data_IF_574351406968
#
_entry.id   IF_574351406968
#
_cell.length_a   1.000
_cell.length_b   1.000
_cell.length_c   1.000
_cell.angle_alpha   90.00
_cell.angle_beta   90.00
_cell.angle_gamma   90.00
#
_symmetry.space_group_name_H-M   'P 1'
#
loop_
_entity.id
_entity.type
_entity.pdbx_description
1 polymer ?
#
# COMPACT_ATOMS: atom_id res chain seq x y z
N UNK A 1 -49.49 -7.64 0.28
CA UNK A 1 -48.92 -7.96 0.43
C UNK A 1 -47.77 -7.46 -0.47
N UNK A 2 -46.64 -6.61 1.04
CA UNK A 2 -45.64 -5.45 0.49
C UNK A 2 -43.99 -6.08 0.82
N UNK A 3 -43.79 -6.16 -0.76
CA UNK A 3 -42.34 -7.34 -0.69
C UNK A 3 -41.53 -5.51 -0.76
N UNK A 4 -40.67 -5.73 0.26
CA UNK A 4 -39.56 -4.96 0.40
C UNK A 4 -38.29 -5.28 -0.29
N UNK A 5 -38.18 -4.87 -1.52
CA UNK A 5 -36.89 -5.33 -1.91
C UNK A 5 -35.55 -4.80 -0.70
N UNK A 6 -34.66 -5.29 -0.31
CA UNK A 6 -33.73 -4.69 0.59
C UNK A 6 -32.31 -4.47 -0.68
N UNK A 7 -32.27 -3.91 -1.42
CA UNK A 7 -31.20 -3.58 -2.30
C UNK A 7 -29.81 -3.45 -1.45
N UNK A 8 -28.82 -4.20 -1.55
CA UNK A 8 -27.58 -4.19 -1.24
C UNK A 8 -26.67 -2.76 -1.73
N UNK A 9 -27.12 -1.74 -1.21
CA UNK A 9 -26.00 -0.86 -1.80
C UNK A 9 -24.48 -1.30 -1.78
N UNK A 10 -23.93 -2.06 -2.56
CA UNK A 10 -22.79 -2.32 -2.51
C UNK A 10 -22.54 -0.67 -3.30
N UNK A 11 -21.89 0.15 -2.08
CA UNK A 11 -21.07 1.68 -2.46
C UNK A 11 -19.67 0.84 -3.54
N UNK A 12 -19.85 1.78 -4.72
CA UNK A 12 -18.71 2.13 -5.74
C UNK A 12 -17.47 1.92 -4.63
N UNK A 13 -16.69 0.51 -5.02
CA UNK A 13 -15.04 0.97 -4.53
C UNK A 13 -14.50 2.39 -4.90
N UNK A 14 -14.55 3.22 -3.97
CA UNK A 14 -13.36 4.44 -4.52
C UNK A 14 -12.38 4.08 -4.39
N UNK A 15 -11.42 4.25 -5.46
CA UNK A 15 -10.10 3.56 -5.36
C UNK A 15 -8.85 3.51 -4.71
N UNK A 16 -9.11 5.06 -3.64
CA UNK A 16 -8.72 5.43 -2.04
C UNK A 16 -9.11 5.91 -2.08
N UNK A 17 -9.89 5.09 -0.70
CA UNK A 17 -11.14 5.70 -0.01
C UNK A 17 -10.38 6.88 1.55
N UNK A 18 -10.74 8.17 1.45
CA UNK A 18 -10.32 8.65 2.61
C UNK A 18 -11.02 9.04 3.41
N UNK A 19 -12.76 8.72 3.39
CA UNK A 19 -13.76 8.81 3.88
C UNK A 19 -14.15 7.76 4.72
N UNK A 20 -13.40 6.62 5.06
CA UNK A 20 -13.81 5.29 6.10
C UNK A 20 -14.85 5.57 7.17
N UNK A 21 -15.80 4.84 6.99
CA UNK A 21 -16.43 4.71 8.51
C UNK A 21 -15.94 3.62 9.14
N UNK A 22 -16.26 3.84 10.74
CA UNK A 22 -15.69 2.73 11.69
C UNK A 22 -16.38 1.35 11.48
N UNK A 23 -18.09 1.61 10.65
CA UNK A 23 -18.48 0.17 9.78
C UNK A 23 -17.61 -0.43 9.13
N UNK A 24 -17.52 0.59 7.91
CA UNK A 24 -16.85 0.14 6.69
C UNK A 24 -15.39 -0.18 7.03
N UNK A 25 -14.42 0.43 8.27
CA UNK A 25 -13.21 -0.13 8.85
C UNK A 25 -13.79 -1.47 9.15
N UNK A 26 -14.57 -1.99 10.25
CA UNK A 26 -14.74 -3.04 10.89
C UNK A 26 -15.32 -4.80 9.62
N UNK A 27 -15.90 -4.02 8.69
CA UNK A 27 -16.17 -4.77 7.65
C UNK A 27 -15.36 -4.86 6.85
N UNK A 28 -14.02 -4.19 6.01
CA UNK A 28 -12.72 -4.67 5.73
C UNK A 28 -11.76 -5.60 6.22
N UNK A 29 -11.95 -5.17 7.43
CA UNK A 29 -11.16 -6.17 8.86
C UNK A 29 -11.46 -7.93 8.51
N UNK A 30 -12.85 -8.06 9.00
CA UNK A 30 -13.58 -8.86 8.96
C UNK A 30 -13.25 -9.63 7.66
N UNK A 31 -13.28 -9.02 6.54
CA UNK A 31 -13.20 -9.68 5.09
C UNK A 31 -11.85 -9.99 4.98
N UNK A 32 -10.89 -9.29 5.52
CA UNK A 32 -9.62 -10.09 5.22
C UNK A 32 -8.97 -10.49 6.43
N UNK A 33 -9.92 -11.00 7.27
CA UNK A 33 -9.25 -11.81 8.46
C UNK A 33 -9.94 -13.05 8.34
N UNK A 34 -11.32 -13.43 7.35
CA UNK A 34 -11.84 -14.80 7.18
C UNK A 34 -10.61 -16.19 6.58
N UNK A 35 -10.10 -15.42 5.74
CA UNK A 35 -9.09 -16.14 4.64
C UNK A 35 -8.19 -16.82 5.30
N UNK A 36 -7.73 -15.80 6.65
CA UNK A 36 -7.05 -16.29 7.30
C UNK A 36 -6.99 -17.43 8.82
N UNK A 37 -7.89 -17.06 8.63
CA UNK A 37 -8.85 -18.28 9.74
C UNK A 37 -8.97 -19.51 9.31
N UNK A 38 -9.93 -19.37 8.06
CA UNK A 38 -9.90 -20.83 7.55
C UNK A 38 -8.46 -21.58 6.41
N UNK A 39 -7.58 -21.25 6.34
CA UNK A 39 -6.24 -21.39 6.09
C UNK A 39 -6.17 -22.42 6.80
N UNK A 40 -5.30 -23.49 5.98
CA UNK A 40 -5.45 -24.89 6.44
C UNK A 40 -3.72 -24.97 7.17
N UNK A 41 -3.00 -23.94 6.64
CA UNK A 41 -1.54 -24.58 7.32
C UNK A 41 -0.93 -23.03 7.35
N UNK A 42 -0.11 -23.03 8.11
CA UNK A 42 1.29 -21.50 7.88
C UNK A 42 1.37 -21.21 6.03
N UNK A 43 2.17 -22.22 5.06
CA UNK A 43 2.17 -21.89 4.32
C UNK A 43 1.12 -21.56 3.15
N UNK A 44 0.13 -21.40 3.36
CA UNK A 44 -1.29 -21.05 3.11
C UNK A 44 -1.53 -19.28 3.43
N UNK A 45 -1.36 -19.19 4.54
CA UNK A 45 -0.98 -17.83 5.35
C UNK A 45 -0.51 -17.38 4.77
N UNK A 46 0.86 -17.60 4.17
CA UNK A 46 2.16 -17.05 3.84
C UNK A 46 1.65 -16.41 2.55
N UNK A 47 0.93 -17.43 1.58
CA UNK A 47 0.45 -17.19 0.55
C UNK A 47 -0.55 -15.88 0.23
N UNK A 48 -1.27 -16.22 0.93
CA UNK A 48 -2.70 -14.94 1.22
C UNK A 48 -1.75 -13.76 1.40
N UNK A 49 -0.65 -13.40 2.40
CA UNK A 49 -0.22 -12.76 2.48
C UNK A 49 0.04 -12.02 1.33
N UNK A 50 1.43 -12.88 0.83
CA UNK A 50 1.91 -12.89 -0.84
C UNK A 50 1.31 -11.68 -1.58
N UNK A 51 -0.06 -12.87 -1.88
CA UNK A 51 -1.51 -12.10 -2.97
C UNK A 51 -1.87 -11.14 -2.68
N UNK A 52 -2.11 -10.77 -1.31
CA UNK A 52 -2.82 -9.36 -0.92
C UNK A 52 -1.49 -7.74 -1.04
N UNK A 53 -0.48 -8.51 -0.93
CA UNK A 53 0.48 -6.88 -1.15
C UNK A 53 0.69 -6.82 -3.17
N UNK A 54 0.09 -7.29 -3.54
CA UNK A 54 0.25 -7.07 -4.69
C UNK A 54 -1.25 -6.08 -5.26
N UNK A 55 -2.35 -6.06 -4.50
CA UNK A 55 -3.33 -4.89 -4.55
C UNK A 55 -3.49 -3.69 -4.71
N UNK A 56 -1.98 -3.57 -3.27
CA UNK A 56 -1.61 -2.17 -3.65
C UNK A 56 -0.73 -1.44 -4.20
N UNK A 57 -0.11 -2.48 -4.97
CA UNK A 57 1.73 -2.34 -5.72
C UNK A 57 0.93 -1.51 -7.29
N UNK A 58 2.19 -0.63 -7.44
CA UNK A 58 2.27 0.22 -8.99
C UNK A 58 3.18 -0.15 -9.39
N UNK A 59 3.45 0.07 -10.63
CA UNK A 59 4.92 -0.20 -11.24
C UNK A 59 5.23 -2.04 -11.65
N UNK A 60 6.66 -2.01 -11.61
CA UNK A 60 7.03 -3.32 -11.81
C UNK A 60 6.81 -4.55 -10.83
N UNK A 61 6.55 -5.39 -11.06
CA UNK A 61 6.83 -6.77 -10.00
C UNK A 61 7.93 -7.21 -9.75
N UNK A 62 8.34 -6.82 -8.55
CA UNK A 62 10.14 -7.81 -8.48
C UNK A 62 10.50 -9.16 -8.47
N UNK A 63 8.95 -9.85 -8.33
CA UNK A 63 8.98 -10.90 -8.56
C UNK A 63 9.56 -11.58 -10.09
N UNK A 64 8.98 -10.56 -11.21
CA UNK A 64 9.14 -10.66 -12.41
C UNK A 64 10.54 -9.79 -13.35
N UNK A 65 10.46 -8.75 -12.35
CA UNK A 65 11.57 -7.65 -12.63
C UNK A 65 11.79 -7.24 -11.74
N UNK A 66 13.00 -7.87 -11.01
CA UNK A 66 13.68 -7.42 -9.62
C UNK A 66 14.53 -6.51 -9.46
N UNK A 67 15.16 -5.84 -10.95
CA UNK A 67 15.26 -4.43 -11.43
C UNK A 67 14.68 -3.72 -11.78
N UNK A 68 13.60 -3.56 -11.05
CA UNK A 68 12.12 -2.30 -11.28
C UNK A 68 11.72 -1.29 -10.39
N UNK A 69 11.05 -0.85 -11.22
CA UNK A 69 10.55 0.87 -10.10
C UNK A 69 8.90 0.49 -9.91
N UNK A 70 9.10 0.34 -8.28
CA UNK A 70 7.70 -0.11 -8.40
C UNK A 70 7.29 0.61 -6.53
N UNK A 71 5.90 0.94 -6.23
CA UNK A 71 5.49 1.24 -5.14
C UNK A 71 4.35 0.70 -4.58
N UNK A 72 4.04 0.95 -3.25
CA UNK A 72 3.42 0.18 -2.44
C UNK A 72 2.53 1.01 -1.47
N UNK A 73 0.96 1.28 -2.20
CA UNK A 73 0.36 2.64 -1.34
C UNK A 73 -0.52 1.91 -0.18
N UNK A 74 0.31 2.97 1.07
CA UNK A 74 -0.32 1.95 1.98
C UNK A 74 -1.73 2.97 2.68
N UNK A 75 -2.75 2.61 1.76
CA UNK A 75 -4.01 3.19 2.39
C UNK A 75 -4.79 3.35 3.51
N UNK A 76 -5.84 3.63 3.66
CA UNK A 76 -6.64 3.25 5.02
C UNK A 76 -7.09 1.97 4.92
N UNK A 77 -7.29 1.04 3.99
CA UNK A 77 -7.81 0.00 3.36
C UNK A 77 -6.80 -0.57 3.81
N UNK A 78 -6.02 -0.61 2.74
CA UNK A 78 -4.71 -1.72 2.94
C UNK A 78 -3.82 -1.55 4.35
N UNK A 79 -4.33 -0.79 5.15
CA UNK A 79 -3.70 -0.91 6.64
C UNK A 79 -4.96 -1.55 7.60
N UNK A 80 -6.19 -1.50 6.95
CA UNK A 80 -7.57 -2.41 7.98
C UNK A 80 -7.30 -3.57 7.44
N UNK A 81 -6.93 -4.16 5.82
CA UNK A 81 -6.88 -5.07 5.48
C UNK A 81 -5.50 -5.68 6.21
N UNK A 82 -4.73 -5.75 6.06
CA UNK A 82 -3.03 -5.67 6.75
C UNK A 82 -2.96 -6.20 8.37
N UNK A 83 -4.51 -5.19 8.74
CA UNK A 83 -4.43 -5.56 10.49
C UNK A 83 -5.65 -6.68 10.49
N UNK A 84 -6.52 -6.98 9.86
CA UNK A 84 -7.50 -8.11 9.88
C UNK A 84 -7.10 -9.62 9.65
N UNK A 85 -5.86 -9.25 8.74
CA UNK A 85 -5.00 -10.16 8.05
C UNK A 85 -4.42 -10.79 9.20
N UNK A 86 -3.63 -9.49 10.03
CA UNK A 86 -3.06 -10.04 11.50
C UNK A 86 -3.68 -10.70 13.01
N UNK A 87 -4.90 -9.84 12.79
CA UNK A 87 -6.00 -10.60 13.59
C UNK A 87 -6.12 -12.16 13.20
N UNK A 88 -6.69 -12.47 11.87
CA UNK A 88 -6.65 -13.85 11.39
C UNK A 88 -5.55 -14.51 12.25
N UNK A 89 -4.29 -14.55 11.60
CA UNK A 89 -3.05 -14.93 11.95
C UNK A 89 -3.10 -14.98 13.17
N UNK A 90 -3.17 -14.41 14.02
CA UNK A 90 -2.72 -14.71 15.57
C UNK A 90 -4.13 -14.98 16.64
N UNK A 91 -4.73 -14.72 16.17
CA UNK A 91 -6.51 -15.86 16.50
C UNK A 91 -6.16 -17.31 16.55
N UNK A 92 -5.47 -17.51 15.29
CA UNK A 92 -5.65 -19.15 15.21
C UNK A 92 -3.94 -19.69 15.77
N UNK A 93 -2.95 -19.11 15.76
CA UNK A 93 -1.97 -19.15 16.42
C UNK A 93 -2.26 -19.51 17.98
N UNK A 94 -2.45 -18.83 18.26
CA UNK A 94 -2.77 -18.13 19.74
C UNK A 94 -4.33 -18.88 19.99
N UNK A 95 -4.81 -19.64 19.33
CA UNK A 95 -6.03 -20.41 19.50
C UNK A 95 -7.30 -19.96 20.24
N UNK A 96 -7.47 -18.52 19.95
CA UNK A 96 -8.35 -17.48 21.14
C UNK A 96 -8.76 -16.18 20.47
N UNK A 97 -9.81 -15.91 20.00
CA UNK A 97 -10.24 -14.67 18.81
C UNK A 97 -9.40 -13.42 19.92
N UNK A 98 -8.39 -12.82 18.74
CA UNK A 98 -7.35 -11.91 18.79
C UNK A 98 -7.92 -10.21 18.03
N UNK A 99 -8.38 -9.57 18.44
CA UNK A 99 -9.33 -8.37 18.01
C UNK A 99 -8.14 -7.28 18.35
N UNK A 100 -8.07 -6.08 17.25
CA UNK A 100 -7.99 -4.67 17.14
C UNK A 100 -8.33 -4.08 18.70
N UNK A 101 -7.97 -3.27 19.39
CA UNK A 101 -8.46 -2.32 20.10
C UNK A 101 -9.28 -0.94 19.09
N UNK A 102 -10.42 -0.63 19.46
CA UNK A 102 -11.88 0.21 18.72
C UNK A 102 -10.71 1.46 18.71
N UNK A 103 -9.98 2.12 19.61
CA UNK A 103 -8.75 2.75 19.66
C UNK A 103 -8.31 3.36 18.23
N UNK A 104 -7.43 1.91 17.97
CA UNK A 104 -6.07 1.49 16.82
C UNK A 104 -7.18 1.76 15.44
N UNK A 105 -8.42 1.77 15.74
CA UNK A 105 -9.44 1.69 14.04
C UNK A 105 -9.49 2.91 14.21
N UNK A 106 -9.69 3.95 14.90
CA UNK A 106 -10.28 5.17 14.60
C UNK A 106 -8.54 5.78 14.51
N UNK A 107 -7.45 5.69 15.34
CA UNK A 107 -6.21 5.91 14.68
C UNK A 107 -5.82 5.87 13.65
N UNK A 108 -5.70 4.75 12.53
CA UNK A 108 -6.17 4.70 11.26
C UNK A 108 -7.30 5.23 10.35
N UNK A 109 -7.91 5.73 10.59
CA UNK A 109 -9.31 6.16 10.33
C UNK A 109 -8.68 7.66 10.12
N UNK A 110 -8.04 8.05 11.33
CA UNK A 110 -8.05 10.00 11.47
C UNK A 110 -6.51 9.84 10.95
N UNK A 111 -5.75 9.08 9.99
CA UNK A 111 -4.61 9.06 9.60
C UNK A 111 -4.66 10.34 8.18
N UNK A 112 -3.79 11.03 8.49
CA UNK A 112 -4.20 12.59 7.56
C UNK A 112 -3.60 12.24 6.06
N UNK A 113 -2.58 11.21 6.00
CA UNK A 113 -1.58 10.85 5.14
C UNK A 113 -1.77 9.78 4.17
N UNK A 114 -1.16 9.36 3.08
CA UNK A 114 -1.21 8.45 2.14
C UNK A 114 0.88 8.15 2.40
N UNK A 115 0.55 7.35 3.05
CA UNK A 115 2.01 6.34 3.47
C UNK A 115 2.20 5.27 2.19
N UNK A 116 3.41 5.54 1.48
CA UNK A 116 4.10 5.34 0.62
C UNK A 116 5.33 4.44 0.64
N UNK A 117 5.53 3.34 0.07
CA UNK A 117 6.95 2.25 0.18
C UNK A 117 7.17 2.71 -1.53
N UNK A 118 8.18 2.87 -1.74
CA UNK A 118 8.65 3.18 -3.04
C UNK A 118 9.95 2.20 -3.24
N UNK A 119 9.76 1.66 -3.71
CA UNK A 119 11.21 1.00 -4.55
C UNK A 119 12.11 0.59 -5.70
N UNK A 120 12.98 1.01 -5.94
CA UNK A 120 14.11 1.70 -7.25
C UNK A 120 15.21 0.18 -7.03
N UNK A 121 15.65 0.92 -8.24
CA UNK A 121 16.76 0.09 -8.67
C UNK A 121 17.83 0.86 -9.58
N UNK A 122 19.31 0.84 -8.75
CA UNK A 122 20.10 1.59 -9.15
C UNK A 122 21.19 0.44 -9.27
N UNK A 123 22.52 1.12 -10.04
CA UNK A 123 24.15 0.53 -10.14
C UNK A 123 25.11 0.63 -9.00
N UNK A 124 24.85 1.05 -7.88
CA UNK A 124 25.83 1.43 -6.60
C UNK A 124 24.38 1.23 -5.24
N UNK A 125 25.06 1.16 -3.99
CA UNK A 125 24.46 0.55 -2.82
C UNK A 125 24.12 1.95 -2.40
N UNK A 126 24.09 3.06 -2.50
CA UNK A 126 24.09 4.58 -2.24
C UNK A 126 22.89 5.24 -3.03
N UNK A 127 23.02 4.61 -4.12
CA UNK A 127 22.05 5.24 -5.30
C UNK A 127 21.16 5.95 -5.14
N UNK A 128 19.93 5.40 -4.14
CA UNK A 128 19.28 6.73 -3.98
C UNK A 128 18.93 7.45 -2.95
N UNK A 129 20.51 8.18 -2.52
CA UNK A 129 20.20 9.23 -1.16
C UNK A 129 20.18 10.33 -1.72
N UNK A 130 19.96 11.23 -1.28
CA UNK A 130 18.83 12.43 -1.11
C UNK A 130 18.07 12.15 -2.46
N UNK A 131 17.36 11.67 -2.80
CA UNK A 131 16.12 11.08 -3.94
C UNK A 131 15.02 11.93 -3.12
N UNK A 132 14.18 12.51 -3.87
CA UNK A 132 13.03 13.04 -3.77
C UNK A 132 12.00 12.45 -4.44
N UNK A 133 10.66 12.92 -4.31
CA UNK A 133 9.46 12.75 -4.72
C UNK A 133 8.26 13.39 -4.51
N UNK A 134 7.29 13.57 -6.02
CA UNK A 134 6.70 13.59 -5.88
C UNK A 134 5.28 13.03 -6.80
N UNK A 135 4.29 13.49 -6.17
CA UNK A 135 2.82 13.08 -7.59
C UNK A 135 2.44 13.93 -8.43
N UNK A 136 2.73 13.60 -9.33
CA UNK A 136 2.19 14.50 -10.29
C UNK A 136 1.09 14.25 -11.25
N UNK A 137 -0.29 15.33 -11.11
CA UNK A 137 -1.20 15.33 -11.68
C UNK A 137 -1.61 16.46 -12.15
N UNK A 138 -1.73 15.89 -13.28
CA UNK A 138 -1.72 16.89 -14.95
C UNK A 138 -0.61 17.67 -14.87
N UNK A 139 -1.03 18.77 -14.64
CA UNK A 139 0.10 19.78 -14.34
C UNK A 139 0.73 20.31 -12.79
N UNK A 140 -0.15 19.61 -11.72
CA UNK A 140 -0.10 19.83 -10.80
C UNK A 140 1.40 18.98 -10.34
N UNK A 141 2.45 19.44 -9.06
CA UNK A 141 3.40 17.99 -8.68
C UNK A 141 2.95 18.72 -7.12
N UNK A 142 2.47 17.71 -6.64
CA UNK A 142 2.09 17.48 -5.00
C UNK A 142 3.88 16.64 -4.05
N UNK A 143 4.81 17.62 -3.43
CA UNK A 143 5.73 17.04 -2.85
C UNK A 143 5.28 15.89 -1.69
N UNK A 144 5.71 15.41 -1.25
CA UNK A 144 5.97 14.21 -0.19
C UNK A 144 6.18 15.49 1.29
N UNK A 145 4.87 15.04 2.34
CA UNK A 145 5.34 16.31 4.09
C UNK A 145 6.20 15.31 4.37
N UNK A 146 6.89 13.88 4.35
CA UNK A 146 7.76 13.92 5.26
C UNK A 146 8.23 12.49 3.86
N UNK A 147 9.47 12.03 4.62
CA UNK A 147 10.12 11.39 3.82
C UNK A 147 11.53 10.35 4.63
N UNK A 148 10.95 9.16 4.66
CA UNK A 148 12.06 8.23 5.43
C UNK A 148 13.39 7.86 4.46
N UNK A 149 14.54 8.27 5.13
CA UNK A 149 15.88 7.66 4.14
C UNK A 149 15.49 6.38 4.02
N UNK A 150 16.61 6.08 2.32
CA UNK A 150 16.43 5.47 1.61
C UNK A 150 17.56 4.22 2.60
N UNK A 151 17.07 3.19 2.35
CA UNK A 151 17.97 1.84 2.78
C UNK A 151 18.99 1.84 1.79
N UNK A 152 19.92 0.63 2.38
CA UNK A 152 21.11 0.72 1.88
C UNK A 152 20.76 -0.45 0.84
N UNK A 153 21.05 -0.06 -0.71
CA UNK A 153 20.52 -1.01 -1.82
C UNK A 153 20.67 -2.49 -1.32
N UNK A 154 20.35 -3.39 -1.50
CA UNK A 154 20.39 -4.63 -1.63
C UNK A 154 20.60 -5.37 -2.86
N UNK A 155 21.81 -6.28 -3.06
CA UNK A 155 22.35 -6.55 -4.42
C UNK A 155 21.41 -7.49 -4.67
N UNK A 156 20.69 -7.35 -6.06
CA UNK A 156 20.04 -8.39 -6.73
C UNK A 156 20.53 -10.09 -6.94
N UNK A 157 19.97 -10.96 -6.37
CA UNK A 157 20.81 -12.29 -7.05
C UNK A 157 21.03 -12.62 -8.20
N UNK A 158 22.33 -12.93 -8.93
CA UNK A 158 22.31 -12.63 -10.23
C UNK A 158 22.89 -11.90 -10.72
N UNK A 159 22.34 -10.43 -10.40
CA UNK A 159 22.74 -9.30 -10.96
C UNK A 159 24.76 -9.31 -10.98
N UNK A 160 25.17 -8.50 -11.75
CA UNK A 160 26.60 -7.97 -11.57
C UNK A 160 26.63 -7.07 -10.60
N UNK A 161 26.07 -5.58 -11.03
CA UNK A 161 25.61 -4.35 -10.22
C UNK A 161 24.47 -3.98 -10.04
N UNK A 162 23.22 -4.62 -9.71
CA UNK A 162 22.14 -4.28 -9.60
C UNK A 162 21.88 -4.44 -8.17
N UNK A 163 21.43 -2.78 -7.71
CA UNK A 163 20.59 -3.11 -6.05
C UNK A 163 19.15 -2.95 -5.99
N UNK A 164 18.61 -3.42 -4.82
CA UNK A 164 17.15 -2.27 -4.70
C UNK A 164 17.51 -1.67 -3.35
N UNK A 165 16.97 -0.49 -3.74
CA UNK A 165 16.65 0.52 -2.00
C UNK A 165 15.15 0.92 -2.38
N UNK A 166 14.87 0.59 -1.33
CA UNK A 166 13.94 1.58 -0.78
C UNK A 166 13.79 2.39 0.27
N UNK A 167 12.40 3.39 0.30
CA UNK A 167 12.21 4.68 1.25
C UNK A 167 11.01 4.70 1.75
N UNK A 168 10.54 5.44 2.25
CA UNK A 168 9.00 5.40 2.59
C UNK A 168 8.65 7.44 2.11
N UNK A 169 7.65 7.37 1.30
CA UNK A 169 7.31 8.70 1.36
C UNK A 169 5.76 9.22 1.89
N UNK A 170 5.08 9.88 2.56
CA UNK A 170 4.03 10.39 3.07
C UNK A 170 3.72 11.50 2.31
N UNK A 171 1.82 11.59 1.72
CA UNK A 171 1.66 12.79 1.09
C UNK A 171 0.59 13.25 2.04
N UNK A 172 0.20 14.46 2.21
CA UNK A 172 -1.50 14.52 2.84
C UNK A 172 -3.01 14.67 1.93
N UNK A 173 -3.49 13.94 2.44
CA UNK A 173 -4.75 13.46 1.74
C UNK A 173 -5.11 14.58 0.99
N UNK A 174 -5.27 15.90 1.79
CA UNK A 174 -5.97 16.97 1.05
C UNK A 174 -4.79 17.69 0.26
N UNK A 175 -3.93 17.66 -0.23
CA UNK A 175 -3.29 18.26 -1.00
C UNK A 175 -2.81 17.25 -2.57
N UNK A 176 -3.83 16.27 -2.84
CA UNK A 176 -3.70 15.32 -4.06
C UNK A 176 -4.97 15.02 -4.32
N UNK A 177 -5.29 14.80 -5.20
CA UNK A 177 -6.59 14.13 -5.40
C UNK A 177 -6.82 12.48 -5.81
N UNK A 178 -7.59 11.18 -4.70
CA UNK A 178 -7.43 10.22 -4.34
C UNK A 178 -8.06 9.72 -5.63
N UNK A 179 -8.82 10.38 -6.62
CA UNK A 179 -9.09 9.37 -8.06
C UNK A 179 -8.44 10.39 -9.42
N UNK A 180 -7.55 10.80 -9.25
CA UNK A 180 -7.03 11.35 -10.25
C UNK A 180 -5.50 10.05 -10.82
N UNK A 181 -5.42 9.92 -12.30
CA UNK A 181 -4.07 9.40 -13.16
C UNK A 181 -2.87 10.44 -12.08
N UNK A 182 -2.21 9.70 -11.86
CA UNK A 182 -1.05 9.79 -11.42
C UNK A 182 0.61 9.41 -11.72
N UNK A 183 1.43 10.64 -11.51
CA UNK A 183 2.84 9.84 -11.90
C UNK A 183 3.71 10.07 -10.66
N UNK A 184 4.01 9.32 -10.08
CA UNK A 184 4.98 9.02 -9.05
C UNK A 184 6.74 9.31 -9.59
N UNK A 185 7.25 10.19 -9.51
CA UNK A 185 8.27 10.89 -9.77
C UNK A 185 9.36 11.39 -8.71
N UNK A 186 9.87 10.15 -9.03
CA UNK A 186 11.17 10.67 -8.11
C UNK A 186 12.70 10.85 -8.85
N UNK A 187 12.98 12.13 -8.03
CA UNK A 187 14.08 13.21 -8.22
C UNK A 187 15.46 12.54 -8.06
N UNK A 188 16.66 12.07 -8.55
CA UNK A 188 17.54 12.07 -8.60
C UNK A 188 18.45 13.33 -7.98
N UNK A 189 19.38 13.62 -7.04
CA UNK A 189 20.88 14.62 -6.65
C UNK A 189 21.50 15.30 -8.43
N UNK A 190 21.52 13.96 -9.17
CA UNK A 190 22.10 14.19 -10.59
C UNK A 190 21.86 14.42 -11.59
N UNK A 191 20.22 14.91 -11.29
CA UNK A 191 18.69 15.18 -12.41
C UNK A 191 18.25 14.12 -12.94
N UNK A 192 18.25 12.85 -12.70
CA UNK A 192 17.98 12.06 -13.41
C UNK A 192 16.30 11.74 -12.68
N UNK A 193 15.43 11.42 -13.06
CA UNK A 193 14.11 10.92 -12.87
C UNK A 193 13.78 9.63 -13.59
N UNK A 194 12.77 9.08 -12.35
CA UNK A 194 11.82 7.83 -12.46
C UNK A 194 10.44 7.78 -12.33
N UNK A 195 9.93 7.64 -13.34
CA UNK A 195 8.50 7.70 -13.53
C UNK A 195 7.75 6.49 -13.21
N UNK A 196 6.79 6.56 -12.28
CA UNK A 196 6.01 5.50 -12.18
C UNK A 196 4.65 5.70 -12.34
N UNK A 197 3.97 5.56 -13.23
CA UNK A 197 2.69 5.66 -13.69
C UNK A 197 1.86 4.78 -13.07
N UNK A 198 1.10 5.36 -12.13
CA UNK A 198 0.16 5.04 -11.15
C UNK A 198 -1.59 5.30 -11.53
N UNK A 199 -2.15 5.03 -12.07
CA UNK A 199 -3.73 5.04 -12.03
C UNK A 199 -4.26 4.88 -10.61
N UNK A 200 -4.55 5.95 -9.56
CA UNK A 200 -4.81 5.90 -8.39
C UNK A 200 -6.14 5.40 -8.46
N UNK A 201 -7.24 5.97 -9.59
CA UNK A 201 -9.04 5.31 -9.70
C UNK A 201 -8.61 4.13 -9.66
N UNK A 202 -7.84 3.33 -10.01
CA UNK A 202 -8.06 1.51 -9.94
C UNK A 202 -7.46 0.96 -8.91
N UNK A 203 -6.40 1.84 -7.78
CA UNK A 203 -6.04 1.19 -6.43
C UNK A 203 -7.74 0.45 -5.44
N UNK A 204 -7.18 0.07 -4.27
CA UNK A 204 -7.85 -0.21 -3.48
C UNK A 204 -7.32 0.09 -1.88
#
# INVERSE_FOLDING_TARGET
MLLVALGAMGSPALAIDVELTLAQAKQVMASARGPMEAAASNDEMFAIIKAADKNSRIGDDPATKPCGSSAILRTKTYWFEYFGREEGRRSKVAKQEVRMPEAKIQEILNMPNLEMEIGLCGQEEFFAEGADVALQQGATNVMAVDKGKPSRGRKIPGSKMDYVSRFSARFAYQDFDPQAVTNIVVFFPDGKLVTIEADFSKIK
#
